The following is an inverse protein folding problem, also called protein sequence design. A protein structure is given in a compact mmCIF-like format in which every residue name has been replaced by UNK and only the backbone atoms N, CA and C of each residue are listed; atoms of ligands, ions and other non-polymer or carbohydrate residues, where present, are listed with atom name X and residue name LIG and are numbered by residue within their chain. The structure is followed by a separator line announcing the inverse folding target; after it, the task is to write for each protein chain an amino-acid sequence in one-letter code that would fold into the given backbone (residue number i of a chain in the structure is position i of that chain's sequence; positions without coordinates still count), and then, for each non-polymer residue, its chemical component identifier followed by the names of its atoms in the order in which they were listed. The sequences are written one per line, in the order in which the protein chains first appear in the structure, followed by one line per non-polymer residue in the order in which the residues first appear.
data_IF_754020007769
#
_entry.id   IF_754020007769
#
_cell.length_a   1.000
_cell.length_b   1.000
_cell.length_c   1.000
_cell.angle_alpha   90.00
_cell.angle_beta   90.00
_cell.angle_gamma   90.00
#
_symmetry.space_group_name_H-M   'P 1'
#
loop_
_entity.id
_entity.type
_entity.pdbx_description
1 polymer ?
#
# COMPACT_ATOMS: atom_id res chain seq x y z
N UNK A 1 -31.53 -3.62 -27.76
CA UNK A 1 -30.14 -3.77 -27.04
C UNK A 1 -30.29 -2.58 -25.83
N UNK A 2 -29.83 -2.80 -24.86
CA UNK A 2 -30.37 -2.08 -23.85
C UNK A 2 -28.86 -1.78 -23.60
N UNK A 3 -27.78 -0.76 -24.01
CA UNK A 3 -26.13 -0.77 -23.98
C UNK A 3 -26.06 0.20 -22.90
N UNK A 4 -25.72 -0.63 -21.05
CA UNK A 4 -25.78 0.17 -20.09
C UNK A 4 -24.02 0.95 -20.46
N UNK A 5 -23.98 1.89 -20.34
CA UNK A 5 -22.26 2.24 -20.91
C UNK A 5 -21.54 2.46 -19.33
N UNK A 6 -22.21 2.91 -18.57
CA UNK A 6 -21.64 3.41 -16.88
C UNK A 6 -22.38 2.76 -16.46
N UNK A 7 -22.21 2.03 -15.05
CA UNK A 7 -22.84 1.91 -14.01
C UNK A 7 -22.15 2.18 -12.73
N UNK A 8 -22.45 3.13 -11.59
CA UNK A 8 -22.17 3.01 -10.58
C UNK A 8 -22.68 2.62 -9.55
N UNK A 9 -22.52 1.79 -9.00
CA UNK A 9 -22.90 0.86 -7.95
C UNK A 9 -22.01 1.37 -6.45
N UNK A 10 -22.84 2.58 -5.45
CA UNK A 10 -22.71 2.03 -3.94
C UNK A 10 -23.05 1.15 -3.61
N UNK A 11 -22.35 0.38 -2.41
CA UNK A 11 -22.08 -0.75 -1.84
C UNK A 11 -21.96 0.19 0.08
N UNK A 12 -23.11 0.17 0.77
CA UNK A 12 -22.60 0.53 2.28
C UNK A 12 -22.77 -0.78 3.22
N UNK A 13 -20.98 -1.20 3.62
CA UNK A 13 -21.02 -2.66 4.48
C UNK A 13 -20.82 -1.75 5.81
N UNK A 14 -21.47 -2.06 6.57
CA UNK A 14 -21.55 -2.59 8.10
C UNK A 14 -20.85 -3.94 8.60
N UNK A 15 -19.53 -3.34 9.47
CA UNK A 15 -19.07 -4.64 10.26
C UNK A 15 -18.14 -4.19 11.34
N UNK A 16 -18.32 -5.27 12.20
CA UNK A 16 -17.47 -5.14 13.94
C UNK A 16 -16.09 -5.52 13.69
N UNK A 17 -15.52 -5.42 12.37
CA UNK A 17 -13.93 -6.36 12.56
C UNK A 17 -13.59 -6.44 10.76
N UNK A 18 -12.30 -6.32 10.55
CA UNK A 18 -12.10 -5.99 9.45
C UNK A 18 -10.84 -6.51 9.42
N UNK A 19 -10.13 -7.80 8.38
CA UNK A 19 -9.54 -8.48 8.70
C UNK A 19 -8.43 -8.09 6.96
N UNK A 20 -9.77 -8.44 6.03
CA UNK A 20 -8.86 -8.48 5.17
C UNK A 20 -9.76 -7.52 3.57
N UNK A 21 -9.29 -6.57 3.24
CA UNK A 21 -9.35 -6.29 1.89
C UNK A 21 -8.96 -5.97 0.21
N UNK A 22 -10.26 -6.50 -0.92
CA UNK A 22 -9.50 -6.80 -2.07
C UNK A 22 -10.00 -6.29 -3.35
N UNK A 23 -9.79 -5.57 -3.54
CA UNK A 23 -10.28 -4.36 -4.99
C UNK A 23 -9.34 -5.10 -5.98
N UNK A 24 -10.46 -5.18 -6.97
CA UNK A 24 -9.52 -5.59 -9.00
C UNK A 24 -10.27 -4.86 -9.48
N UNK A 25 -10.08 -5.36 -11.25
CA UNK A 25 -11.08 -4.96 -12.24
C UNK A 25 -11.62 -3.49 -12.47
N UNK A 26 -10.56 -2.43 -12.09
CA UNK A 26 -11.10 -1.01 -11.69
C UNK A 26 -11.63 -0.63 -10.40
N UNK A 27 -12.34 -2.13 -9.58
CA UNK A 27 -12.74 -1.04 -8.85
C UNK A 27 -12.42 -0.53 -7.50
N UNK A 28 -12.96 0.60 -6.93
CA UNK A 28 -12.45 1.15 -5.34
C UNK A 28 -13.31 0.73 -4.33
N UNK A 29 -12.53 0.66 -3.38
CA UNK A 29 -12.94 0.56 -1.83
C UNK A 29 -12.20 1.79 -0.81
N UNK A 30 -13.09 2.54 -0.68
CA UNK A 30 -13.12 3.44 0.01
C UNK A 30 -13.39 3.60 1.32
N UNK A 31 -12.48 3.32 2.46
CA UNK A 31 -12.86 2.77 4.01
C UNK A 31 -12.69 4.44 4.96
N UNK A 32 -12.97 5.74 4.44
CA UNK A 32 -12.58 6.61 4.49
C UNK A 32 -13.88 7.08 4.75
N UNK A 33 -13.77 7.97 5.68
CA UNK A 33 -12.99 8.44 7.06
C UNK A 33 -12.69 7.85 8.43
N UNK A 34 -13.73 6.68 8.09
CA UNK A 34 -13.15 5.79 9.72
C UNK A 34 -11.71 5.54 9.85
N UNK A 35 -11.79 5.66 11.15
CA UNK A 35 -10.24 5.38 11.64
C UNK A 35 -10.47 3.47 12.26
N UNK A 36 -10.07 2.61 11.59
CA UNK A 36 -10.39 1.30 11.66
C UNK A 36 -9.27 0.91 12.81
N UNK A 37 -9.79 -0.02 14.10
CA UNK A 37 -7.99 -0.23 15.05
C UNK A 37 -8.24 -1.67 14.95
N UNK A 38 -7.48 -2.01 14.31
CA UNK A 38 -6.75 -3.66 14.14
C UNK A 38 -5.84 -4.18 14.67
N UNK A 39 -5.86 -5.32 14.93
CA UNK A 39 -4.54 -6.37 14.75
C UNK A 39 -3.64 -6.65 13.57
N UNK A 40 -4.18 -6.99 12.76
CA UNK A 40 -3.99 -7.50 11.58
C UNK A 40 -4.89 -7.22 9.90
N UNK A 41 -4.20 -6.33 9.27
CA UNK A 41 -5.24 -6.61 7.83
C UNK A 41 -4.04 -6.67 6.68
N UNK A 42 -5.00 -7.28 6.04
CA UNK A 42 -4.37 -7.67 4.36
C UNK A 42 -5.35 -6.73 3.46
N UNK A 43 -4.31 -6.04 2.86
CA UNK A 43 -4.97 -5.12 1.55
C UNK A 43 -4.29 -5.42 0.29
N UNK A 44 -5.38 -6.09 -0.55
CA UNK A 44 -4.88 -6.57 -1.72
C UNK A 44 -5.32 -5.32 -3.25
N UNK A 45 -4.93 -4.79 -4.02
CA UNK A 45 -4.92 -4.41 -4.99
C UNK A 45 -4.45 -4.85 -5.89
N UNK A 46 -5.02 -4.95 -7.22
CA UNK A 46 -4.73 -5.63 -8.65
C UNK A 46 -5.92 -5.23 -9.51
N UNK A 47 -5.41 -5.62 -11.34
CA UNK A 47 -5.63 -4.67 -12.31
C UNK A 47 -6.31 -3.67 -11.81
N UNK A 48 -5.60 -2.53 -11.85
CA UNK A 48 -6.20 -0.88 -11.45
C UNK A 48 -7.16 -1.15 -10.46
N UNK A 49 -7.60 -2.14 -9.44
CA UNK A 49 -7.85 -1.48 -8.08
C UNK A 49 -7.71 -0.64 -7.35
N UNK A 50 -8.69 0.13 -6.55
CA UNK A 50 -7.86 0.84 -5.78
C UNK A 50 -8.38 0.51 -4.20
N UNK A 51 -7.64 0.89 -3.22
CA UNK A 51 -8.14 0.85 -1.86
C UNK A 51 -7.35 2.02 -0.86
N UNK A 52 -8.66 2.75 -0.57
CA UNK A 52 -8.33 3.99 0.56
C UNK A 52 -8.95 3.57 1.88
N UNK A 53 -7.75 3.36 3.14
CA UNK A 53 -8.36 3.63 4.30
C UNK A 53 -6.82 4.19 5.19
N UNK A 54 -8.03 4.48 6.36
CA UNK A 54 -7.53 4.98 7.55
C UNK A 54 -7.14 3.90 8.54
N UNK A 55 -6.54 3.89 9.46
CA UNK A 55 -5.83 2.89 10.31
C UNK A 55 -5.06 3.15 11.52
N UNK A 56 -5.04 2.37 12.72
CA UNK A 56 -4.17 1.73 13.72
C UNK A 56 -4.33 0.52 13.50
N UNK A 57 -2.64 -0.15 13.57
CA UNK A 57 -2.65 -1.59 13.34
C UNK A 57 -1.37 -1.91 13.99
N UNK A 58 -1.05 -3.42 14.19
CA UNK A 58 0.02 -3.70 14.73
C UNK A 58 0.74 -4.19 13.65
N UNK A 59 0.50 -4.96 12.33
CA UNK A 59 0.24 -6.02 11.19
C UNK A 59 -0.14 -5.35 9.78
N UNK A 60 0.53 -4.35 8.86
CA UNK A 60 -0.41 -4.24 7.82
C UNK A 60 0.34 -4.98 7.04
N UNK A 61 -0.22 -6.44 6.20
CA UNK A 61 0.18 -6.76 4.89
C UNK A 61 -0.70 -6.09 3.13
N UNK A 62 0.34 -5.58 2.63
CA UNK A 62 -0.21 -4.51 1.39
C UNK A 62 0.53 -5.34 0.16
N UNK A 63 -0.66 -5.85 -0.42
CA UNK A 63 0.08 -5.96 -2.00
C UNK A 63 -0.34 -5.35 -3.02
N UNK A 64 0.53 -5.07 -3.92
CA UNK A 64 -0.22 -4.56 -5.32
C UNK A 64 0.17 -5.06 -6.44
N UNK A 65 -0.56 -5.27 -7.69
CA UNK A 65 -0.30 -5.63 -8.98
C UNK A 65 -0.80 -5.24 -10.25
N UNK A 66 -0.04 -4.78 -11.00
CA UNK A 66 -1.07 -4.70 -12.21
C UNK A 66 -1.89 -3.04 -12.31
N UNK A 67 -0.79 -1.96 -12.18
CA UNK A 67 -1.10 -0.85 -11.64
C UNK A 67 -2.29 -0.92 -10.40
N UNK A 68 -2.36 -1.67 -9.74
CA UNK A 68 -3.30 -1.52 -8.34
C UNK A 68 -2.41 -0.04 -7.44
N UNK A 69 -3.32 0.34 -7.00
CA UNK A 69 -3.21 1.51 -5.47
C UNK A 69 -3.61 1.93 -4.64
N UNK A 70 -3.02 1.57 -3.55
CA UNK A 70 -3.37 1.39 -2.42
C UNK A 70 -3.01 2.61 -1.55
N UNK A 71 -3.92 3.57 -0.78
CA UNK A 71 -3.80 4.17 -0.48
C UNK A 71 -3.93 4.48 1.34
N UNK A 72 -2.78 4.77 2.27
CA UNK A 72 -2.86 4.11 3.78
C UNK A 72 -2.46 5.24 4.52
N UNK A 73 -3.49 5.28 5.43
CA UNK A 73 -3.21 6.49 6.63
C UNK A 73 -3.00 6.07 7.84
N UNK A 74 -2.93 6.41 8.71
CA UNK A 74 -2.41 6.87 10.42
C UNK A 74 -1.40 5.87 11.13
N UNK A 75 -1.70 4.40 11.62
CA UNK A 75 -0.39 4.32 12.47
C UNK A 75 0.00 2.51 12.22
N UNK A 76 1.21 1.70 12.04
CA UNK A 76 1.44 0.71 12.41
C UNK A 76 2.73 0.35 12.91
N UNK A 77 2.84 -0.79 13.58
CA UNK A 77 4.19 -1.09 13.99
C UNK A 77 4.68 -1.81 12.70
N UNK A 78 4.44 -2.81 12.14
CA UNK A 78 5.03 -3.44 11.25
C UNK A 78 4.05 -3.10 10.06
N UNK A 79 4.71 -2.93 8.52
CA UNK A 79 4.04 -2.66 7.09
C UNK A 79 5.28 -3.50 6.37
N UNK A 80 4.40 -5.01 5.76
CA UNK A 80 5.02 -5.38 4.61
C UNK A 80 4.23 -5.04 3.50
N UNK A 81 4.64 -4.53 2.60
CA UNK A 81 4.27 -4.04 1.27
C UNK A 81 5.44 -4.80 -0.07
N UNK A 82 4.23 -5.60 -1.10
CA UNK A 82 4.70 -6.33 -2.39
C UNK A 82 3.93 -5.81 -3.10
N UNK A 83 4.78 -4.95 -4.19
CA UNK A 83 4.42 -4.23 -5.37
C UNK A 83 4.92 -4.79 -6.12
N UNK A 84 4.37 -4.79 -7.61
CA UNK A 84 4.63 -5.37 -9.15
C UNK A 84 3.59 -4.80 -10.19
N UNK A 85 4.76 -4.28 -11.01
CA UNK A 85 3.98 -3.95 -12.46
C UNK A 85 2.77 -2.75 -12.48
N UNK A 86 3.66 -1.43 -12.17
CA UNK A 86 3.69 -0.31 -12.00
C UNK A 86 2.21 -0.01 -10.80
N UNK A 87 2.62 -0.77 -10.26
CA UNK A 87 1.83 -1.02 -8.65
C UNK A 87 2.04 0.62 -8.04
N UNK A 88 1.39 1.00 -7.27
CA UNK A 88 1.32 1.87 -6.09
C UNK A 88 1.06 1.85 -5.21
N UNK A 89 1.58 2.27 -3.78
CA UNK A 89 1.47 2.47 -2.19
C UNK A 89 1.96 3.99 -1.68
N UNK A 90 0.64 4.80 -1.33
CA UNK A 90 0.89 5.81 -1.05
C UNK A 90 0.60 5.79 0.37
N UNK A 91 1.77 6.00 1.52
CA UNK A 91 1.75 5.74 3.00
C UNK A 91 2.67 6.71 3.68
N UNK A 92 2.41 8.00 2.86
CA UNK A 92 3.73 9.27 3.54
C UNK A 92 2.87 9.62 4.56
N UNK A 93 1.42 9.23 4.92
CA UNK A 93 1.19 9.71 6.11
C UNK A 93 0.33 8.33 6.99
N UNK A 94 1.43 7.32 6.83
CA UNK A 94 1.11 6.37 7.63
C UNK A 94 2.49 5.85 8.31
N UNK A 95 2.56 6.24 9.69
CA UNK A 95 3.24 5.93 10.27
C UNK A 95 3.78 4.96 10.86
N UNK A 96 5.00 4.47 10.52
CA UNK A 96 5.38 2.88 10.61
C UNK A 96 6.69 2.59 11.37
N UNK A 97 6.51 1.98 12.43
CA UNK A 97 7.99 1.76 12.83
C UNK A 97 9.06 1.04 12.26
N UNK A 98 8.38 -0.11 11.71
CA UNK A 98 9.42 -1.28 10.48
C UNK A 98 8.80 -1.14 9.34
N UNK A 99 9.26 -1.01 8.18
CA UNK A 99 8.59 -1.91 6.97
C UNK A 99 9.68 -2.67 6.36
N UNK A 100 8.89 -3.66 5.76
CA UNK A 100 9.60 -4.50 4.86
C UNK A 100 8.71 -4.53 3.33
N UNK A 101 9.56 -4.01 2.45
CA UNK A 101 9.22 -3.27 0.99
C UNK A 101 10.30 -4.19 -0.50
N UNK A 102 9.20 -4.30 -1.17
CA UNK A 102 9.40 -5.48 -2.25
C UNK A 102 8.62 -4.68 -3.34
N UNK A 103 9.42 -3.98 -4.11
CA UNK A 103 9.11 -3.57 -5.58
C UNK A 103 9.30 -4.14 -7.05
N UNK A 104 8.93 -4.25 -7.90
CA UNK A 104 9.06 -4.88 -9.28
C UNK A 104 8.51 -4.00 -10.29
N UNK A 105 9.30 -4.22 -11.29
CA UNK A 105 8.62 -3.56 -12.80
C UNK A 105 7.67 -2.04 -12.69
N UNK A 106 8.55 -1.43 -12.42
CA UNK A 106 8.38 0.29 -12.20
C UNK A 106 6.85 0.33 -11.07
N UNK A 107 7.31 -0.67 -10.06
CA UNK A 107 6.22 0.11 -8.88
C UNK A 107 6.74 0.99 -8.08
N UNK A 108 6.09 1.97 -7.67
CA UNK A 108 5.97 3.18 -6.92
C UNK A 108 5.66 2.76 -5.26
N UNK A 109 6.14 3.09 -4.43
CA UNK A 109 6.10 3.23 -3.12
C UNK A 109 6.82 4.73 -2.29
N UNK A 110 5.84 5.81 -1.60
CA UNK A 110 6.21 6.39 -1.09
C UNK A 110 5.65 5.81 0.44
N UNK A 111 6.42 5.82 1.60
CA UNK A 111 6.62 5.59 2.91
C UNK A 111 7.14 6.57 3.96
N UNK A 112 7.04 6.39 5.61
CA UNK A 112 7.07 7.11 6.42
C UNK A 112 7.23 5.45 7.40
N UNK A 113 8.86 5.94 7.97
CA UNK A 113 9.18 4.82 8.80
C UNK A 113 10.39 5.50 9.53
N UNK A 114 9.79 5.01 10.90
CA UNK A 114 11.04 5.60 12.29
C UNK A 114 11.78 4.71 12.54
N UNK A 115 12.16 3.62 12.57
CA UNK A 115 13.05 2.71 13.08
C UNK A 115 13.66 1.77 12.51
N UNK A 116 12.92 0.51 11.64
CA UNK A 116 13.72 -0.16 10.64
C UNK A 116 13.51 -0.42 9.32
N UNK A 117 13.93 -0.38 8.40
CA UNK A 117 13.74 -0.34 6.42
C UNK A 117 14.52 -1.62 6.28
N UNK A 118 13.69 -2.46 5.47
CA UNK A 118 14.50 -3.65 4.60
C UNK A 118 13.64 -3.08 3.35
N UNK A 119 14.36 -3.51 2.04
CA UNK A 119 13.92 -3.19 0.85
C UNK A 119 14.45 -3.99 -0.39
N UNK A 120 13.73 -4.30 -0.90
CA UNK A 120 14.07 -4.86 -2.17
C UNK A 120 13.93 -4.55 -3.74
N UNK A 121 14.67 -3.84 -4.52
CA UNK A 121 14.20 -3.49 -5.08
C UNK A 121 14.43 -3.67 -6.93
N UNK A 122 13.77 -3.63 -7.72
CA UNK A 122 14.00 -4.44 -9.30
C UNK A 122 13.42 -3.83 -10.49
N UNK A 123 14.08 -3.66 -11.54
CA UNK A 123 13.20 -3.13 -12.77
C UNK A 123 12.22 -1.79 -13.11
N UNK A 124 13.42 -1.01 -12.49
CA UNK A 124 12.82 0.45 -12.44
C UNK A 124 12.04 1.11 -11.50
N UNK A 125 11.53 0.32 -10.53
CA UNK A 125 10.72 0.70 -9.25
C UNK A 125 11.80 2.19 -8.25
N UNK A 126 10.69 2.52 -7.71
CA UNK A 126 10.87 3.74 -6.84
C UNK A 126 10.23 3.72 -5.00
N UNK A 127 11.38 3.75 -4.83
CA UNK A 127 11.06 4.11 -3.21
C UNK A 127 11.29 5.07 -2.43
N UNK A 128 10.01 5.89 -2.25
CA UNK A 128 10.74 7.85 -1.22
C UNK A 128 10.12 7.27 0.14
N UNK A 129 11.05 7.45 0.64
CA UNK A 129 11.77 7.35 2.57
C UNK A 129 11.31 8.26 3.14
N UNK A 130 10.49 8.85 4.12
CA UNK A 130 10.06 9.73 5.18
C UNK A 130 10.37 9.52 6.16
N UNK A 131 11.46 9.87 7.44
CA UNK A 131 11.85 9.16 8.29
C UNK A 131 13.43 9.31 8.04
N UNK A 132 13.98 8.19 9.47
CA UNK A 132 15.16 8.04 9.37
C UNK A 132 15.38 6.74 9.76
N UNK A 133 15.16 5.65 9.09
CA UNK A 133 14.59 4.33 9.60
C UNK A 133 16.78 4.01 9.48
N UNK A 134 16.57 2.76 10.44
CA UNK A 134 17.66 2.00 10.20
C UNK A 134 17.93 1.44 8.82
N UNK A 135 18.61 1.47 7.70
CA UNK A 135 18.50 0.31 6.64
C UNK A 135 19.47 -1.02 6.88
N UNK A 136 18.61 -2.17 6.86
CA UNK A 136 19.37 -3.49 7.17
C UNK A 136 18.81 -4.63 5.68
N UNK A 137 20.01 -4.87 5.62
CA UNK A 137 19.63 -6.37 4.70
C UNK A 137 18.61 -5.76 3.22
N UNK A 138 19.35 -4.62 2.90
CA UNK A 138 18.71 -4.39 1.68
C UNK A 138 19.29 -3.88 -0.02
N UNK A 139 18.56 -4.02 -1.20
CA UNK A 139 19.08 -4.38 -1.97
C UNK A 139 18.44 -3.43 -3.20
N UNK A 140 19.09 -2.98 -4.17
CA UNK A 140 18.82 -1.92 -5.06
C UNK A 140 19.25 -2.31 -6.38
N UNK A 141 18.39 -2.74 -7.09
CA UNK A 141 18.89 -3.10 -8.62
C UNK A 141 18.15 -2.94 -9.64
N UNK A 142 18.84 -2.88 -11.03
CA UNK A 142 18.24 -2.33 -12.24
C UNK A 142 17.38 -0.92 -12.37
N UNK A 143 18.25 -0.59 -12.64
CA UNK A 143 18.07 1.18 -12.30
C UNK A 143 16.91 1.74 -11.53
N UNK A 144 16.26 0.88 -10.59
CA UNK A 144 15.80 1.55 -8.84
C UNK A 144 16.04 2.54 -8.66
N UNK A 145 15.28 3.46 -8.40
CA UNK A 145 15.55 4.91 -7.52
C UNK A 145 15.03 4.94 -5.85
N UNK A 146 15.87 5.34 -5.02
CA UNK A 146 15.92 5.74 -3.36
C UNK A 146 15.72 6.87 -3.53
N UNK A 147 14.24 7.59 -3.01
CA UNK A 147 14.79 9.27 -2.43
C UNK A 147 14.22 9.34 -1.05
N UNK A 148 15.16 9.83 -0.27
CA UNK A 148 15.05 10.03 1.27
C UNK A 148 14.36 11.79 1.16
N UNK A 149 13.49 11.64 2.14
CA UNK A 149 13.26 12.94 2.59
C UNK A 149 13.19 13.26 4.09
N UNK A 150 13.74 14.44 4.43
CA UNK A 150 13.90 15.14 5.40
C UNK A 150 12.99 15.02 6.48
#
# INVERSE_FOLDING_TARGET
VNIVKYASMNVLISMPTLGSLKASNHSRIDAWPQIWNLRTIRLEATTGGQIRIRLKAEDIQAEARTSGILEIKGEAQNLQAILKTAARLEARELETQNADIQLSIGAKAEIQVNQRLTYDLYGHSRLVIKGNPQIENSHNYSGSRIIKEK
#
